data_IF_184249685882
#
_entry.id   IF_184249685882
#
_cell.length_a   1.000
_cell.length_b   1.000
_cell.length_c   1.000
_cell.angle_alpha   90.00
_cell.angle_beta   90.00
_cell.angle_gamma   90.00
#
_symmetry.space_group_name_H-M   'P 1'
#
loop_
_entity.id
_entity.type
_entity.pdbx_description
1 polymer ?
#
# COMPACT_ATOMS: atom_id res chain seq x y z
N UNK A 1 5.85 2.60 5.60
CA UNK A 1 6.34 2.67 6.47
C UNK A 1 5.22 2.34 7.57
N UNK A 2 4.26 3.74 7.63
CA UNK A 2 3.36 3.61 9.07
C UNK A 2 2.52 2.55 8.96
N UNK A 3 2.06 2.57 7.59
CA UNK A 3 1.30 1.15 7.51
C UNK A 3 1.89 -0.57 8.20
N UNK A 4 2.63 -0.26 7.58
CA UNK A 4 3.57 -1.79 7.52
C UNK A 4 3.46 -1.25 9.44
N UNK A 5 4.71 -0.25 9.75
CA UNK A 5 4.07 -0.40 11.49
C UNK A 5 2.65 -0.47 12.26
N UNK A 6 2.00 0.17 11.79
CA UNK A 6 0.80 0.10 12.43
C UNK A 6 -0.44 -1.56 12.31
N UNK A 7 0.37 -2.18 11.10
CA UNK A 7 -0.15 -3.59 11.21
C UNK A 7 0.29 -4.73 12.41
N UNK A 8 2.00 -4.41 11.98
CA UNK A 8 2.97 -5.11 12.96
C UNK A 8 2.70 -4.72 13.97
N UNK A 9 2.12 -3.17 14.73
CA UNK A 9 1.77 -3.29 16.39
C UNK A 9 0.91 -3.92 16.35
N UNK A 10 -0.53 -4.01 15.40
CA UNK A 10 -1.48 -4.52 15.99
C UNK A 10 -1.68 -6.34 15.93
N UNK A 11 -0.60 -6.72 15.33
CA UNK A 11 -0.65 -8.53 15.56
C UNK A 11 0.99 -8.69 15.47
N UNK A 12 1.92 -8.62 15.98
CA UNK A 12 3.52 -8.61 15.74
C UNK A 12 3.35 -10.30 15.60
N UNK A 13 3.02 -10.98 16.38
CA UNK A 13 3.21 -12.57 16.74
C UNK A 13 2.81 -13.08 14.96
N UNK A 14 1.88 -12.39 14.08
CA UNK A 14 2.10 -12.83 12.77
C UNK A 14 2.99 -12.30 12.16
N UNK A 15 4.07 -11.34 12.19
CA UNK A 15 5.04 -11.14 11.56
C UNK A 15 6.34 -11.79 11.85
N UNK A 16 6.41 -11.56 12.87
CA UNK A 16 7.78 -11.94 13.50
C UNK A 16 8.59 -13.26 13.13
N UNK A 17 7.85 -14.43 12.90
CA UNK A 17 8.05 -15.30 12.29
C UNK A 17 8.21 -15.04 10.63
N UNK A 18 8.40 -14.50 10.20
CA UNK A 18 8.20 -14.43 8.74
C UNK A 18 9.20 -13.35 8.65
N UNK A 19 9.75 -12.26 9.43
CA UNK A 19 10.88 -11.45 9.79
C UNK A 19 12.27 -12.37 9.86
N UNK A 20 11.90 -13.54 10.89
CA UNK A 20 13.13 -14.15 11.40
C UNK A 20 13.16 -15.29 10.74
N UNK A 21 12.84 -15.98 9.75
CA UNK A 21 12.43 -16.66 8.47
C UNK A 21 13.98 -17.19 7.89
N UNK A 22 14.42 -18.43 8.43
CA UNK A 22 15.97 -18.89 7.71
C UNK A 22 15.54 -19.48 6.32
N UNK A 23 16.84 -19.27 5.18
CA UNK A 23 17.99 -18.44 5.34
C UNK A 23 17.92 -17.02 4.97
N UNK A 24 16.49 -16.66 4.75
CA UNK A 24 16.03 -15.69 4.64
C UNK A 24 15.13 -14.89 5.19
N UNK A 25 13.98 -13.81 5.28
CA UNK A 25 12.94 -13.34 5.19
C UNK A 25 11.73 -13.74 4.50
N UNK A 26 10.64 -14.33 4.88
CA UNK A 26 9.61 -14.66 3.85
C UNK A 26 8.72 -13.58 3.76
N UNK A 27 9.25 -12.70 2.48
CA UNK A 27 8.84 -11.30 1.57
C UNK A 27 7.60 -11.61 1.18
N UNK A 28 7.40 -12.65 0.50
CA UNK A 28 5.93 -12.86 0.28
C UNK A 28 4.92 -12.85 1.00
N UNK A 29 5.26 -13.85 2.03
CA UNK A 29 4.30 -13.43 3.49
C UNK A 29 4.03 -12.58 4.24
N UNK A 30 5.14 -11.63 4.40
CA UNK A 30 5.41 -10.12 4.76
C UNK A 30 4.16 -9.06 3.67
N UNK A 31 4.14 -9.68 2.69
CA UNK A 31 3.70 -8.67 1.50
C UNK A 31 2.14 -9.55 1.55
N UNK A 32 1.90 -10.28 1.78
CA UNK A 32 0.10 -11.08 1.88
C UNK A 32 -0.25 -10.57 3.20
N UNK A 33 0.61 -10.19 4.33
CA UNK A 33 -0.16 -9.70 5.76
C UNK A 33 0.02 -8.32 5.35
N UNK A 34 0.11 -7.60 5.16
CA UNK A 34 -0.45 -6.93 4.51
C UNK A 34 -0.63 -6.09 3.62
N UNK A 35 -1.60 -6.98 2.58
CA UNK A 35 -2.35 -6.35 1.38
C UNK A 35 -3.53 -6.85 2.04
N UNK A 36 -4.64 -5.67 1.42
CA UNK A 36 -5.65 -6.25 1.48
C UNK A 36 -6.57 -5.97 0.26
N UNK A 37 -6.74 -7.34 -0.67
CA UNK A 37 -7.37 -6.51 -2.82
C UNK A 37 -8.54 -5.62 -2.12
N UNK A 38 -9.45 -6.18 -1.06
CA UNK A 38 -10.64 -5.24 -1.43
C UNK A 38 -10.39 -3.97 -1.08
N UNK A 39 -9.45 -3.70 -0.63
CA UNK A 39 -9.12 -1.89 -0.02
C UNK A 39 -8.03 -1.35 -2.02
N UNK A 40 -7.76 -2.44 -2.24
CA UNK A 40 -6.61 -1.98 -3.23
C UNK A 40 -7.73 -1.88 -4.17
N UNK A 41 -8.55 -2.20 -4.60
CA UNK A 41 -9.82 -2.74 -5.18
C UNK A 41 -10.83 -1.12 -5.38
N UNK A 42 -11.20 -1.22 -4.38
CA UNK A 42 -11.79 0.32 -3.71
C UNK A 42 -11.37 1.38 -4.03
N UNK A 43 -9.33 1.18 -3.56
CA UNK A 43 -8.84 2.48 -4.05
C UNK A 43 -8.55 2.91 -5.74
N UNK A 44 -8.45 1.99 -6.13
CA UNK A 44 -8.76 1.97 -7.62
C UNK A 44 -10.15 2.77 -8.28
N UNK A 45 -11.24 1.98 -8.23
CA UNK A 45 -12.39 2.48 -8.25
C UNK A 45 -12.91 3.75 -7.42
N UNK A 46 -12.22 4.39 -6.70
CA UNK A 46 -12.25 6.05 -6.35
C UNK A 46 -11.21 6.75 -7.07
N UNK A 47 -9.71 6.04 -7.54
CA UNK A 47 -8.78 6.53 -8.34
C UNK A 47 -9.67 7.26 -9.76
N UNK A 48 -9.97 6.21 -10.22
CA UNK A 48 -11.37 6.29 -11.84
C UNK A 48 -12.15 7.37 -11.59
N UNK A 49 -13.06 7.39 -10.55
CA UNK A 49 -13.75 8.64 -10.30
C UNK A 49 -12.90 9.62 -9.94
N UNK A 50 -11.67 9.82 -9.03
CA UNK A 50 -11.40 11.70 -8.78
C UNK A 50 -10.53 11.97 -10.38
N UNK A 51 -9.79 10.96 -11.19
CA UNK A 51 -9.02 11.22 -12.49
C UNK A 51 -10.35 11.55 -13.13
N UNK A 52 -11.29 11.16 -13.39
CA UNK A 52 -12.55 11.68 -14.39
C UNK A 52 -13.08 12.93 -14.12
N UNK A 53 -13.36 13.57 -12.67
CA UNK A 53 -14.08 14.39 -12.19
C UNK A 53 -12.59 15.35 -12.55
N UNK A 54 -11.64 15.29 -12.03
CA UNK A 54 -10.08 16.48 -11.76
C UNK A 54 -9.65 16.33 -13.10
N UNK A 55 -9.73 15.24 -13.91
CA UNK A 55 -9.04 15.35 -15.74
C UNK A 55 -10.12 16.64 -16.37
N UNK A 56 -11.12 16.94 -16.13
CA UNK A 56 -11.72 17.72 -16.87
C UNK A 56 -11.89 19.59 -16.31
N UNK A 57 -12.08 20.11 -17.62
CA UNK A 57 -11.68 21.58 -17.05
C UNK A 57 -13.12 21.98 -16.34
N UNK A 58 -12.75 22.48 -15.03
CA UNK A 58 -13.47 22.76 -13.94
C UNK A 58 -14.07 24.84 -13.86
N UNK A 59 -13.86 25.35 -14.97
CA UNK A 59 -13.88 26.82 -15.73
C UNK A 59 -15.16 26.77 -16.17
N UNK A 60 -16.32 27.37 -15.27
CA UNK A 60 -17.84 27.55 -15.83
C UNK A 60 -18.46 27.96 -16.40
N UNK A 61 -16.67 28.97 -17.71
CA UNK A 61 -17.08 29.47 -18.89
C UNK A 61 -16.92 28.75 -19.81
N UNK A 62 -15.64 27.86 -19.61
CA UNK A 62 -15.11 26.73 -20.15
C UNK A 62 -16.31 25.34 -20.86
N UNK A 63 -16.94 24.99 -19.48
CA UNK A 63 -18.37 24.25 -19.33
C UNK A 63 -19.43 24.47 -20.57
N UNK A 64 -19.19 25.63 -21.35
CA UNK A 64 -20.08 26.16 -22.27
C UNK A 64 -19.64 25.70 -23.84
N UNK A 65 -18.08 25.16 -23.81
CA UNK A 65 -17.38 25.44 -25.14
C UNK A 65 -16.87 24.14 -25.26
N UNK A 66 -17.71 23.17 -25.28
CA UNK A 66 -17.52 21.74 -26.02
C UNK A 66 -16.88 20.43 -24.75
N UNK A 67 -18.09 20.16 -24.73
CA UNK A 67 -17.36 18.31 -24.26
C UNK A 67 -15.77 18.07 -25.24
N UNK A 68 -14.81 18.63 -24.76
CA UNK A 68 -13.11 18.44 -24.64
C UNK A 68 -13.12 17.09 -23.95
N UNK A 69 -11.96 16.29 -24.70
CA UNK A 69 -12.08 15.01 -24.32
C UNK A 69 -10.80 15.23 -22.70
N UNK A 70 -10.92 14.74 -21.70
CA UNK A 70 -10.33 14.71 -20.62
C UNK A 70 -8.83 15.32 -21.03
N UNK A 71 -8.61 16.42 -19.99
CA UNK A 71 -7.22 16.61 -19.99
C UNK A 71 -5.88 15.10 -19.71
N UNK A 72 -6.61 14.04 -19.12
CA UNK A 72 -5.78 12.67 -18.49
C UNK A 72 -6.64 11.85 -19.37
N UNK A 73 -5.84 10.50 -20.06
CA UNK A 73 -6.73 9.24 -19.52
C UNK A 73 -6.28 8.92 -18.46
N UNK A 74 -7.66 8.43 -18.08
CA UNK A 74 -8.19 8.13 -16.78
C UNK A 74 -7.43 6.62 -16.96
N UNK A 75 -8.17 5.46 -17.56
CA UNK A 75 -7.63 4.69 -17.55
C UNK A 75 -5.52 4.43 -17.62
N UNK A 76 -5.44 5.28 -18.46
CA UNK A 76 -3.76 5.51 -18.09
C UNK A 76 -3.46 5.87 -16.38
N UNK A 77 -3.75 6.43 -15.69
CA UNK A 77 -4.09 6.91 -14.32
C UNK A 77 -4.22 5.44 -13.77
N UNK A 78 -5.02 4.94 -13.83
CA UNK A 78 -5.34 3.49 -12.84
C UNK A 78 -4.53 2.29 -12.98
N UNK A 79 -3.91 2.44 -14.65
CA UNK A 79 -3.50 1.35 -14.67
C UNK A 79 -1.26 1.94 -13.85
N UNK A 80 -1.05 2.73 -14.21
CA UNK A 80 -0.06 3.57 -13.43
C UNK A 80 -0.10 3.00 -11.86
N UNK A 81 -1.45 3.36 -11.16
CA UNK A 81 -1.54 2.78 -10.04
C UNK A 81 -1.30 1.61 -9.84
N UNK A 82 -2.12 0.77 -10.31
CA UNK A 82 -2.45 -0.81 -9.88
C UNK A 82 -0.59 -1.58 -10.73
N UNK A 83 0.13 -1.19 -11.86
CA UNK A 83 1.12 -1.53 -12.06
C UNK A 83 2.48 -1.20 -11.52
N UNK A 84 2.14 0.25 -10.95
CA UNK A 84 3.60 0.42 -10.44
C UNK A 84 3.58 0.99 -8.56
N UNK A 85 2.32 2.19 -8.21
CA UNK A 85 2.82 2.95 -7.42
C UNK A 85 1.77 1.85 -6.05
N UNK A 86 0.68 1.05 -6.27
CA UNK A 86 0.80 -0.11 -5.12
C UNK A 86 1.78 -1.28 -5.04
N UNK A 87 2.10 -1.70 -6.09
CA UNK A 87 3.56 -2.32 -5.94
C UNK A 87 4.28 -2.06 -5.17
N UNK A 88 4.87 -0.92 -6.14
CA UNK A 88 6.21 -0.33 -5.07
C UNK A 88 5.80 0.40 -3.63
N UNK A 89 5.01 0.53 -3.13
CA UNK A 89 4.74 0.82 -1.81
C UNK A 89 4.83 -0.13 -0.88
N UNK A 90 3.81 -1.17 -1.93
CA UNK A 90 4.14 -3.01 -0.66
C UNK A 90 5.86 -3.32 -0.92
N UNK A 91 6.62 -2.77 -1.77
CA UNK A 91 8.24 -3.08 -1.56
C UNK A 91 8.72 -2.77 -0.46
N UNK A 92 8.35 -1.58 -0.59
CA UNK A 92 8.98 -0.54 1.02
C UNK A 92 8.18 -0.69 1.85
N UNK A 93 7.22 -1.20 2.32
CA UNK A 93 6.43 -1.79 2.97
C UNK A 93 6.90 -3.19 3.68
N UNK A 94 7.57 -3.83 3.31
CA UNK A 94 7.83 -5.16 3.12
C UNK A 94 9.73 -4.78 3.74
N UNK A 95 10.23 -3.70 3.08
CA UNK A 95 11.48 -3.82 3.23
C UNK A 95 11.85 -3.10 4.54
N UNK A 96 10.71 -2.53 5.48
CA UNK A 96 10.68 -2.26 6.30
C UNK A 96 10.52 -3.03 7.08
N UNK A 97 9.66 -3.76 7.28
CA UNK A 97 9.34 -5.21 7.99
C UNK A 97 10.75 -6.28 8.35
N UNK A 98 11.10 -6.50 7.28
CA UNK A 98 12.23 -7.02 7.15
C UNK A 98 13.67 -6.29 8.07
N UNK A 99 13.67 -5.72 8.27
CA UNK A 99 14.25 -4.51 9.14
C UNK A 99 13.93 -4.36 10.87
N UNK A 100 12.68 -4.58 10.69
CA UNK A 100 11.79 -4.07 12.05
C UNK A 100 12.57 -4.47 13.23
N UNK A 101 12.74 -5.96 13.67
CA UNK A 101 13.56 -6.60 14.61
C UNK A 101 14.98 -5.65 14.49
N UNK A 102 15.63 -4.90 13.90
CA UNK A 102 16.97 -4.81 13.82
C UNK A 102 17.52 -3.87 15.14
N UNK A 103 18.00 -4.25 16.04
CA UNK A 103 18.54 -3.88 17.59
C UNK A 103 17.65 -4.19 18.16
N UNK A 104 17.05 -5.17 18.22
CA UNK A 104 15.76 -5.63 19.59
C UNK A 104 16.07 -6.69 20.55
N UNK A 105 16.32 -6.69 21.19
CA UNK A 105 17.04 -7.50 22.34
C UNK A 105 15.99 -8.79 22.54
N UNK A 106 16.21 -9.79 22.53
CA UNK A 106 15.72 -11.30 22.34
C UNK A 106 14.54 -11.04 23.62
N UNK A 107 14.73 -10.46 24.73
CA UNK A 107 13.31 -10.05 25.62
C UNK A 107 12.29 -9.18 24.97
N UNK A 108 12.72 -8.30 24.09
CA UNK A 108 11.82 -7.37 23.55
C UNK A 108 11.09 -8.24 23.03
N UNK A 109 11.70 -8.93 21.89
CA UNK A 109 11.09 -9.94 20.58
C UNK A 109 10.08 -10.82 21.50
N UNK A 110 10.45 -11.32 22.60
CA UNK A 110 9.24 -12.48 23.14
C UNK A 110 8.29 -11.24 23.67
N UNK A 111 8.65 -10.53 24.28
CA UNK A 111 7.84 -9.15 24.66
C UNK A 111 6.58 -9.09 23.47
N UNK A 112 7.25 -8.65 22.25
CA UNK A 112 5.88 -8.37 20.93
C UNK A 112 5.67 -9.81 21.02
N UNK A 113 5.78 -11.00 21.20
CA UNK A 113 5.39 -11.94 20.61
C UNK A 113 4.13 -12.64 21.22
N UNK A 114 4.33 -12.05 22.60
CA UNK A 114 3.29 -12.11 23.87
C UNK A 114 1.75 -11.29 23.62
N UNK A 115 1.92 -9.71 22.51
CA UNK A 115 0.98 -9.19 22.43
C UNK A 115 0.21 -9.46 21.87
N UNK A 116 -1.10 -9.86 22.23
CA UNK A 116 -2.15 -10.15 21.76
C UNK A 116 -2.87 -8.82 21.11
#
# INVERSE_FOLDING_TARGET
MFVSESKFLAAPADFIPHILAEPEPNRTELANLITKPEVEAALLVRLEQKASVYGQDLDAAAAKVKSGQPKIDVNEVVRLYQQFVIPITKDVEVEYLVKRLDGLSQSDIDALMSKQ
#
